data_IF_956716137407
#
_entry.id   IF_956716137407
#
_cell.length_a   1.000
_cell.length_b   1.000
_cell.length_c   1.000
_cell.angle_alpha   90.00
_cell.angle_beta   90.00
_cell.angle_gamma   90.00
#
_symmetry.space_group_name_H-M   'P 1'
#
loop_
_entity.id
_entity.type
_entity.pdbx_description
1 polymer ?
#
# COMPACT_ATOMS: atom_id res chain seq x y z
N UNK A 1 -29.50 -9.93 17.86
CA UNK A 1 -28.90 -8.57 18.33
C UNK A 1 -29.83 -8.23 19.39
N UNK A 2 -28.89 -8.13 20.73
CA UNK A 2 -29.85 -7.72 22.02
C UNK A 2 -30.81 -6.87 21.71
N UNK A 3 -31.62 -6.83 22.16
CA UNK A 3 -32.81 -5.61 22.26
C UNK A 3 -32.12 -4.68 22.36
N UNK A 4 -31.58 -4.72 23.84
CA UNK A 4 -30.91 -3.09 24.40
C UNK A 4 -30.23 -2.60 23.85
N UNK A 5 -29.10 -3.46 23.20
CA UNK A 5 -28.27 -2.64 22.44
C UNK A 5 -28.74 -2.15 20.91
N UNK A 6 -29.46 -3.00 20.08
CA UNK A 6 -30.60 -1.94 19.37
C UNK A 6 -31.19 -0.82 19.65
N UNK A 7 -31.81 -0.85 20.80
CA UNK A 7 -31.84 0.60 21.06
C UNK A 7 -31.08 1.65 20.93
N UNK A 8 -29.79 1.42 21.72
CA UNK A 8 -28.85 2.46 22.24
C UNK A 8 -28.11 2.78 20.74
N UNK A 9 -28.18 1.73 19.76
CA UNK A 9 -27.52 2.46 18.58
C UNK A 9 -28.75 3.13 18.03
N UNK A 10 -30.35 3.21 17.94
CA UNK A 10 -30.77 4.27 17.39
C UNK A 10 -31.59 5.14 18.32
N UNK A 11 -30.64 5.44 19.47
CA UNK A 11 -30.78 6.68 20.16
C UNK A 11 -29.13 7.59 19.62
N UNK A 12 -28.11 6.93 19.07
CA UNK A 12 -27.08 7.16 19.04
C UNK A 12 -27.13 7.57 17.25
N UNK A 13 -27.92 7.48 16.52
CA UNK A 13 -28.46 7.51 15.44
C UNK A 13 -27.72 6.62 14.17
N UNK A 14 -26.58 5.52 14.88
CA UNK A 14 -26.19 3.90 13.85
C UNK A 14 -26.66 3.27 13.65
N UNK A 15 -28.29 3.43 13.56
CA UNK A 15 -28.52 2.41 13.15
C UNK A 15 -29.01 1.90 11.55
N UNK A 16 -28.94 0.59 11.27
CA UNK A 16 -29.30 0.68 9.55
C UNK A 16 -30.69 1.08 9.57
N UNK A 17 -31.19 1.58 8.19
CA UNK A 17 -32.58 1.69 8.05
C UNK A 17 -33.44 0.54 8.44
N UNK A 18 -33.34 -0.78 7.84
CA UNK A 18 -34.22 -1.79 8.68
C UNK A 18 -34.12 -2.37 9.98
N UNK A 19 -33.15 -1.69 10.41
CA UNK A 19 -33.17 -1.80 11.95
C UNK A 19 -34.19 -0.53 12.42
N UNK A 20 -33.93 0.46 12.23
CA UNK A 20 -34.69 1.71 12.61
C UNK A 20 -36.35 1.61 12.51
N UNK A 21 -36.67 0.70 11.37
CA UNK A 21 -38.22 0.77 11.25
C UNK A 21 -38.56 -0.63 12.17
N UNK A 22 -37.71 -1.48 12.50
CA UNK A 22 -37.83 -2.59 13.62
C UNK A 22 -38.18 -2.15 14.78
N UNK A 23 -37.07 -1.10 14.92
CA UNK A 23 -37.74 -0.32 16.20
C UNK A 23 -38.90 0.47 16.76
N UNK A 24 -39.21 1.27 15.34
CA UNK A 24 -40.29 2.44 15.54
C UNK A 24 -41.64 1.38 15.93
N UNK A 25 -41.49 0.21 15.00
CA UNK A 25 -42.57 -0.86 15.59
C UNK A 25 -42.44 -1.53 16.64
N UNK A 26 -41.65 -1.50 17.09
CA UNK A 26 -41.63 -2.16 18.45
C UNK A 26 -41.86 -0.46 19.61
N UNK A 27 -41.76 0.21 19.23
CA UNK A 27 -41.99 1.61 20.09
C UNK A 27 -43.35 1.74 19.88
N UNK A 28 -44.06 1.38 18.64
CA UNK A 28 -45.25 1.53 18.09
C UNK A 28 -46.18 0.51 19.18
N UNK A 29 -45.58 -1.17 19.33
CA UNK A 29 -46.63 -2.17 19.87
C UNK A 29 -46.53 -2.46 21.16
N UNK A 30 -45.60 -2.15 21.51
CA UNK A 30 -45.06 -2.07 23.10
C UNK A 30 -44.95 -1.53 23.60
N UNK A 31 -45.73 -1.15 24.79
CA UNK A 31 -45.68 0.13 26.09
C UNK A 31 -44.52 -0.06 26.48
N UNK A 32 -44.24 -0.49 27.42
CA UNK A 32 -43.18 -1.27 27.73
C UNK A 32 -41.58 -0.56 27.55
N UNK A 33 -41.56 -1.39 26.20
CA UNK A 33 -40.34 -0.74 24.94
C UNK A 33 -40.55 0.61 25.17
N UNK A 34 -41.34 1.40 24.68
CA UNK A 34 -41.25 2.62 25.02
C UNK A 34 -41.04 3.29 26.03
N UNK A 35 -41.36 3.01 27.38
CA UNK A 35 -40.97 3.57 28.69
C UNK A 35 -39.50 3.28 28.72
N UNK A 36 -38.62 2.16 28.30
CA UNK A 36 -37.36 2.08 28.51
C UNK A 36 -36.51 3.17 27.39
N UNK A 37 -37.38 3.02 26.24
CA UNK A 37 -36.45 4.19 25.24
C UNK A 37 -36.63 5.50 26.04
N UNK A 38 -37.73 5.95 26.48
CA UNK A 38 -38.06 7.40 27.45
C UNK A 38 -37.01 7.74 28.41
N UNK A 39 -36.73 6.75 29.07
CA UNK A 39 -35.58 6.70 30.38
C UNK A 39 -34.34 6.67 29.85
N UNK A 40 -33.74 6.20 28.62
CA UNK A 40 -32.68 6.31 28.26
C UNK A 40 -32.49 7.61 27.70
N UNK A 41 -33.43 7.80 26.44
CA UNK A 41 -33.26 9.06 26.02
C UNK A 41 -33.49 9.96 26.91
N UNK A 42 -33.83 10.31 27.72
CA UNK A 42 -33.37 11.30 29.18
C UNK A 42 -32.16 11.19 29.61
N UNK A 43 -31.47 9.93 29.90
CA UNK A 43 -30.60 10.31 30.41
C UNK A 43 -29.59 10.37 29.05
N UNK A 44 -29.22 9.76 27.61
CA UNK A 44 -28.68 10.58 26.76
C UNK A 44 -28.64 11.79 26.89
N UNK A 45 -29.89 12.36 26.71
CA UNK A 45 -30.03 13.86 26.80
C UNK A 45 -29.48 14.62 27.92
N UNK A 46 -29.23 14.44 29.22
CA UNK A 46 -28.69 14.41 30.41
C UNK A 46 -27.75 14.65 30.31
N UNK A 47 -26.47 13.39 29.85
CA UNK A 47 -25.32 13.08 29.20
C UNK A 47 -24.69 14.47 28.09
N UNK A 48 -25.70 14.73 27.60
CA UNK A 48 -25.15 15.75 26.44
C UNK A 48 -25.36 16.80 26.36
N UNK A 49 -26.05 17.03 27.66
CA UNK A 49 -26.16 18.54 28.28
C UNK A 49 -24.75 19.08 29.53
N UNK A 50 -24.27 17.85 30.03
CA UNK A 50 -23.20 17.39 30.50
C UNK A 50 -21.80 18.49 29.75
N UNK A 51 -20.97 19.07 30.12
CA UNK A 51 -19.94 19.68 29.41
C UNK A 51 -19.06 18.75 29.77
N UNK A 52 -18.54 18.26 28.75
CA UNK A 52 -17.05 16.96 28.97
C UNK A 52 -15.94 17.51 29.69
N UNK A 53 -16.03 16.65 31.02
CA UNK A 53 -15.07 16.86 31.51
C UNK A 53 -13.65 16.95 30.94
N UNK A 54 -12.62 18.13 30.69
CA UNK A 54 -11.66 17.99 30.23
C UNK A 54 -10.70 16.75 31.17
N UNK A 55 -9.79 15.87 30.43
CA UNK A 55 -9.21 14.54 30.44
C UNK A 55 -8.02 15.08 31.34
N UNK A 56 -7.65 14.81 32.52
CA UNK A 56 -6.44 14.87 32.86
C UNK A 56 -5.30 14.96 32.20
N UNK A 57 -3.79 16.31 31.98
CA UNK A 57 -2.90 16.05 31.57
C UNK A 57 -1.92 14.77 31.36
N UNK A 58 -2.23 13.94 32.85
CA UNK A 58 -1.55 12.89 32.06
C UNK A 58 -2.17 11.70 31.83
N UNK A 59 -3.29 11.81 31.42
CA UNK A 59 -4.40 10.50 30.84
C UNK A 59 -4.20 10.79 29.33
N UNK A 60 -3.77 12.19 28.81
CA UNK A 60 -3.58 12.62 27.30
C UNK A 60 -2.42 12.44 27.01
N UNK A 61 -0.97 12.46 27.98
CA UNK A 61 0.08 12.42 27.81
C UNK A 61 0.02 10.43 27.58
N UNK A 62 -0.63 9.81 28.36
CA UNK A 62 -0.42 7.94 28.34
C UNK A 62 -0.81 8.28 27.05
N UNK A 63 -1.98 8.67 26.67
CA UNK A 63 -2.35 8.59 25.28
C UNK A 63 -1.47 8.36 24.54
N UNK A 64 -1.31 10.23 24.14
CA UNK A 64 -0.34 10.19 23.12
C UNK A 64 1.21 9.43 23.29
N UNK A 65 1.57 8.98 24.22
CA UNK A 65 2.34 8.18 23.94
C UNK A 65 2.31 6.95 23.72
N UNK A 66 1.14 6.39 23.78
CA UNK A 66 0.78 4.98 23.27
C UNK A 66 -0.03 5.09 22.15
N UNK A 67 -0.82 6.27 21.68
CA UNK A 67 -1.01 5.66 20.02
C UNK A 67 0.20 5.87 18.85
N UNK A 68 1.45 6.31 18.93
CA UNK A 68 2.66 6.34 17.91
C UNK A 68 2.67 4.51 17.89
N UNK A 69 2.47 3.80 19.24
CA UNK A 69 2.81 2.46 19.29
C UNK A 69 1.65 1.81 18.14
N UNK A 70 0.62 2.57 18.25
CA UNK A 70 -1.00 1.10 17.98
C UNK A 70 -1.29 1.88 15.94
N UNK A 71 -0.54 2.86 15.38
CA UNK A 71 -0.85 3.68 14.51
C UNK A 71 0.58 3.57 13.39
N UNK A 72 1.94 3.19 13.92
CA UNK A 72 3.16 2.96 13.32
C UNK A 72 3.25 1.62 12.79
N UNK A 73 1.85 0.73 12.99
CA UNK A 73 2.45 -0.24 12.62
C UNK A 73 0.90 -0.77 11.39
N UNK A 74 1.60 0.38 10.72
CA UNK A 74 1.24 0.08 9.08
C UNK A 74 2.74 -0.35 8.99
N UNK A 75 2.79 -2.33 9.08
CA UNK A 75 3.99 -2.65 8.70
C UNK A 75 3.73 -3.22 7.12
N UNK A 76 4.39 -2.00 6.16
CA UNK A 76 4.54 -2.01 4.82
C UNK A 76 5.97 -2.60 4.36
N UNK A 77 5.58 -4.58 5.32
CA UNK A 77 6.72 -5.52 4.72
C UNK A 77 6.72 -5.45 3.26
N UNK A 78 8.27 -5.05 3.03
CA UNK A 78 8.45 -5.38 1.52
C UNK A 78 7.91 -6.32 0.78
N UNK A 79 6.87 -6.68 0.24
CA UNK A 79 6.18 -7.98 -0.39
C UNK A 79 7.18 -8.74 -1.04
N UNK A 80 8.23 -8.36 -1.50
CA UNK A 80 10.10 -8.59 -2.10
C UNK A 80 11.06 -8.49 -1.03
N UNK A 81 11.69 -9.83 -0.50
CA UNK A 81 13.01 -9.11 0.12
C UNK A 81 13.77 -8.64 -0.64
N UNK A 82 14.93 -7.65 -0.23
CA UNK A 82 15.77 -6.68 -0.45
C UNK A 82 16.99 -8.11 -1.80
N UNK A 83 16.92 -8.82 -0.87
CA UNK A 83 17.74 -9.94 -2.56
C UNK A 83 16.92 -9.81 -3.41
N UNK A 84 15.50 -10.47 -4.06
CA UNK A 84 15.11 -10.54 -5.29
C UNK A 84 15.31 -9.35 -5.90
N UNK A 85 14.97 -8.00 -5.19
CA UNK A 85 14.98 -6.44 -5.94
C UNK A 85 16.39 -6.42 -6.69
N UNK A 86 17.41 -7.14 -5.81
CA UNK A 86 18.67 -6.62 -6.68
C UNK A 86 18.68 -7.64 -7.57
N UNK A 87 18.57 -9.22 -7.27
CA UNK A 87 18.91 -10.40 -8.54
C UNK A 87 17.79 -9.85 -10.22
N UNK A 88 16.81 -9.33 -9.57
CA UNK A 88 16.34 -8.67 -10.91
C UNK A 88 16.80 -7.57 -11.18
N UNK A 89 17.15 -6.79 -10.48
CA UNK A 89 17.64 -5.61 -11.39
C UNK A 89 19.28 -6.23 -11.61
N UNK A 90 20.12 -7.04 -11.57
CA UNK A 90 21.19 -7.61 -12.01
C UNK A 90 20.92 -8.21 -13.05
N UNK A 91 19.15 -9.02 -13.22
CA UNK A 91 19.20 -9.82 -14.39
C UNK A 91 18.69 -8.47 -15.76
N UNK A 92 18.20 -7.48 -15.17
CA UNK A 92 17.45 -6.73 -16.14
C UNK A 92 19.01 -6.09 -16.84
N UNK A 93 20.06 -5.60 -15.97
CA UNK A 93 21.03 -5.04 -16.75
C UNK A 93 21.97 -5.58 -17.70
N UNK A 94 22.06 -6.79 -17.17
CA UNK A 94 22.62 -8.17 -17.90
C UNK A 94 21.88 -8.20 -19.56
N UNK A 95 20.69 -8.09 -19.51
CA UNK A 95 19.70 -8.22 -20.75
C UNK A 95 20.16 -6.87 -21.53
N UNK A 96 19.97 -5.58 -20.88
CA UNK A 96 20.31 -4.34 -21.72
C UNK A 96 21.88 -4.63 -22.51
N UNK A 97 22.63 -5.03 -21.39
CA UNK A 97 24.57 -5.24 -21.48
C UNK A 97 24.49 -6.38 -23.07
N UNK A 98 23.83 -6.77 -23.12
CA UNK A 98 23.85 -7.71 -23.52
C UNK A 98 22.82 -7.05 -25.34
N UNK A 99 21.81 -6.53 -25.10
CA UNK A 99 21.07 -5.83 -26.11
C UNK A 99 22.45 -4.89 -26.81
N UNK A 100 22.77 -4.04 -26.01
CA UNK A 100 23.85 -2.97 -26.49
C UNK A 100 25.00 -3.45 -27.13
N UNK A 101 25.85 -4.40 -26.85
CA UNK A 101 26.62 -5.49 -27.62
C UNK A 101 26.30 -6.17 -28.96
N UNK A 102 24.80 -6.56 -28.86
CA UNK A 102 24.10 -6.99 -30.21
C UNK A 102 24.45 -5.62 -31.26
N UNK A 103 23.93 -4.32 -30.93
CA UNK A 103 23.52 -3.35 -31.76
C UNK A 103 24.78 -3.01 -31.87
N UNK A 104 26.27 -3.13 -31.03
CA UNK A 104 27.48 -2.82 -31.60
C UNK A 104 28.27 -4.05 -32.15
N UNK A 105 28.24 -5.36 -31.65
CA UNK A 105 28.99 -5.85 -32.79
C UNK A 105 28.47 -6.22 -34.18
N UNK A 106 26.97 -6.02 -34.54
CA UNK A 106 26.49 -5.96 -35.85
C UNK A 106 27.10 -4.32 -36.76
N UNK A 107 27.74 -3.59 -35.81
CA UNK A 107 28.36 -2.22 -36.57
C UNK A 107 29.59 -2.93 -37.02
N UNK A 108 30.31 -3.98 -35.87
CA UNK A 108 31.70 -3.93 -36.20
C UNK A 108 31.87 -5.66 -36.76
N UNK A 109 31.14 -5.95 -37.29
CA UNK A 109 31.12 -6.89 -37.85
C UNK A 109 31.40 -6.74 -39.15
N UNK A 110 30.83 -5.44 -40.01
CA UNK A 110 31.54 -5.07 -41.07
C UNK A 110 33.02 -4.18 -41.08
N UNK A 111 33.73 -4.99 -40.01
CA UNK A 111 34.90 -3.88 -40.16
C UNK A 111 36.38 -5.10 -40.39
N UNK A 112 37.46 -5.12 -41.14
CA UNK A 112 38.42 -6.35 -41.28
C UNK A 112 39.43 -6.09 -39.60
N UNK A 113 39.04 -6.98 -38.31
CA UNK A 113 39.77 -7.25 -37.64
C UNK A 113 39.07 -8.17 -36.42
N UNK A 114 38.32 -8.74 -36.53
CA UNK A 114 37.77 -9.38 -35.44
C UNK A 114 38.05 -10.78 -35.05
N UNK A 115 38.51 -9.67 -33.47
CA UNK A 115 39.27 -11.40 -32.48
C UNK A 115 37.81 -12.63 -32.41
N UNK A 116 38.34 -13.38 -32.75
CA UNK A 116 37.18 -14.49 -32.81
C UNK A 116 36.43 -14.47 -31.00
N UNK A 117 35.40 -14.21 -31.03
CA UNK A 117 34.68 -14.11 -29.74
C UNK A 117 34.62 -15.86 -29.35
N UNK A 118 34.96 -16.04 -27.54
CA UNK A 118 34.74 -17.14 -26.91
C UNK A 118 33.92 -18.05 -27.51
N UNK A 119 33.69 -19.41 -27.63
CA UNK A 119 32.39 -20.20 -28.34
C UNK A 119 31.19 -19.69 -27.38
N UNK A 120 30.92 -19.76 -26.35
CA UNK A 120 30.36 -20.07 -24.69
C UNK A 120 29.08 -18.70 -25.26
N UNK A 121 30.22 -17.27 -25.61
CA UNK A 121 29.54 -16.65 -25.80
C UNK A 121 28.53 -15.90 -27.25
N UNK A 122 29.30 -16.44 -28.10
CA UNK A 122 28.68 -17.05 -29.29
C UNK A 122 27.13 -17.98 -29.09
N UNK A 123 27.41 -18.89 -28.81
CA UNK A 123 25.98 -19.89 -28.31
C UNK A 123 24.81 -18.78 -27.71
N UNK A 124 25.40 -18.30 -26.82
CA UNK A 124 24.42 -17.00 -25.98
C UNK A 124 23.62 -15.94 -27.45
N UNK A 125 24.97 -15.49 -28.03
CA UNK A 125 24.26 -13.85 -28.80
C UNK A 125 23.82 -14.97 -30.19
N UNK A 126 23.75 -15.83 -30.46
CA UNK A 126 23.13 -17.20 -31.04
C UNK A 126 21.63 -17.30 -31.29
N UNK A 127 21.77 -17.48 -29.22
CA UNK A 127 20.05 -17.95 -29.40
C UNK A 127 19.24 -16.66 -29.12
N UNK A 128 20.25 -15.45 -28.97
CA UNK A 128 19.67 -13.90 -28.31
C UNK A 128 19.58 -13.61 -29.73
N UNK A 129 20.02 -13.94 -30.88
CA UNK A 129 19.32 -13.14 -32.56
C UNK A 129 18.21 -13.94 -32.68
N UNK A 130 18.25 -15.39 -32.78
CA UNK A 130 16.99 -16.21 -33.25
C UNK A 130 15.81 -15.84 -32.43
N UNK A 131 15.50 -14.78 -31.38
CA UNK A 131 14.53 -14.31 -30.76
C UNK A 131 13.93 -13.90 -32.23
N UNK A 132 12.17 -13.75 -32.38
CA UNK A 132 11.71 -12.91 -33.12
C UNK A 132 11.89 -11.18 -32.82
N UNK A 133 12.14 -10.88 -33.58
CA UNK A 133 12.04 -8.84 -33.17
C UNK A 133 11.20 -8.64 -32.44
N UNK A 134 9.89 -8.92 -32.38
CA UNK A 134 8.87 -8.44 -31.73
C UNK A 134 8.97 -8.93 -30.49
N UNK A 135 9.63 -9.96 -29.92
CA UNK A 135 9.87 -10.47 -28.69
C UNK A 135 11.01 -9.73 -27.64
N UNK A 136 11.82 -9.67 -28.55
CA UNK A 136 13.32 -8.42 -28.57
C UNK A 136 12.53 -7.24 -28.03
N UNK A 137 11.93 -6.63 -28.51
CA UNK A 137 11.05 -5.19 -28.03
C UNK A 137 10.67 -5.06 -27.24
N UNK A 138 9.47 -6.60 -26.61
CA UNK A 138 8.85 -6.51 -25.80
C UNK A 138 10.09 -6.78 -24.25
N UNK A 139 10.82 -7.70 -24.28
CA UNK A 139 11.63 -7.69 -23.20
C UNK A 139 12.39 -6.07 -23.11
N UNK A 140 13.02 -5.73 -23.75
CA UNK A 140 13.51 -4.29 -23.92
C UNK A 140 12.54 -3.65 -23.37
N UNK A 141 11.66 -3.66 -23.33
CA UNK A 141 10.16 -2.43 -22.48
C UNK A 141 9.91 -3.04 -21.48
N UNK A 142 10.34 -4.14 -20.72
CA UNK A 142 10.09 -4.45 -19.52
C UNK A 142 11.07 -4.67 -19.14
N UNK A 143 12.70 -4.61 -19.65
CA UNK A 143 13.83 -4.40 -18.50
C UNK A 143 13.93 -2.89 -18.49
N UNK A 144 13.56 -1.98 -19.66
CA UNK A 144 13.85 -0.76 -19.36
C UNK A 144 12.56 0.22 -18.31
N UNK A 145 11.36 -0.41 -18.28
CA UNK A 145 10.20 -0.23 -17.21
C UNK A 145 10.56 -0.39 -16.08
N UNK A 146 11.27 -1.46 -15.87
CA UNK A 146 11.66 -2.16 -14.55
C UNK A 146 12.65 -1.15 -13.80
N UNK A 147 13.99 -0.83 -14.81
CA UNK A 147 14.59 -0.09 -14.28
C UNK A 147 14.49 1.59 -13.89
N UNK A 148 13.86 1.88 -14.82
CA UNK A 148 12.54 3.56 -14.42
C UNK A 148 11.96 3.41 -13.52
N UNK A 149 11.14 2.11 -12.86
CA UNK A 149 10.71 2.12 -11.97
C UNK A 149 11.46 2.23 -10.32
N UNK A 150 12.90 0.98 -10.89
CA UNK A 150 13.63 1.77 -9.50
C UNK A 150 14.64 2.30 -9.12
N UNK A 151 14.55 3.65 -10.80
CA UNK A 151 15.66 4.60 -10.49
C UNK A 151 14.51 5.50 -9.72
N UNK A 152 13.14 5.84 -10.02
CA UNK A 152 12.24 6.62 -9.53
C UNK A 152 11.70 5.85 -7.77
N UNK A 153 11.85 5.35 -7.82
CA UNK A 153 12.10 4.63 -5.97
C UNK A 153 13.13 4.92 -5.69
N UNK A 154 14.49 4.95 -5.58
CA UNK A 154 15.26 5.28 -5.27
C UNK A 154 15.96 6.97 -5.09
N UNK A 155 14.88 8.06 -6.12
CA UNK A 155 14.67 9.56 -6.46
C UNK A 155 13.82 9.86 -5.47
N UNK A 156 12.42 9.27 -4.95
CA UNK A 156 11.71 9.49 -3.84
C UNK A 156 12.20 8.86 -2.78
N UNK A 157 13.02 7.65 -2.00
CA UNK A 157 13.23 7.45 -1.10
C UNK A 157 14.45 8.17 -0.70
N UNK A 158 15.40 9.06 -1.59
CA UNK A 158 16.21 9.99 -1.44
C UNK A 158 15.80 11.43 -0.95
N UNK A 159 14.05 11.99 -1.68
CA UNK A 159 13.71 13.18 -1.44
C UNK A 159 12.97 12.69 0.05
N UNK A 160 12.13 11.54 0.52
CA UNK A 160 11.52 11.48 1.70
C UNK A 160 12.60 11.39 2.85
N UNK A 161 13.59 10.91 2.37
CA UNK A 161 14.78 11.00 3.91
C UNK A 161 15.41 12.62 4.14
N UNK A 162 14.95 13.71 2.85
CA UNK A 162 15.68 14.37 3.34
C UNK A 162 14.60 15.49 3.90
N UNK A 163 13.24 15.95 3.59
CA UNK A 163 12.41 15.91 4.15
C UNK A 163 12.46 15.40 5.70
N UNK A 164 12.19 14.45 5.83
CA UNK A 164 12.10 14.26 7.45
C UNK A 164 13.64 15.00 8.57
N UNK A 165 14.05 15.14 7.83
CA UNK A 165 15.64 15.84 8.76
C UNK A 165 15.53 17.26 8.52
N UNK A 166 14.53 18.19 7.63
CA UNK A 166 14.59 19.39 7.76
C UNK A 166 13.22 20.33 8.77
N UNK A 167 12.89 19.04 9.26
CA UNK A 167 11.63 19.03 10.52
C UNK A 167 11.93 19.30 11.71
N UNK A 168 13.13 19.25 12.01
CA UNK A 168 13.72 19.80 13.37
C UNK A 168 14.85 20.99 13.45
#
# INVERSE_FOLDING_TARGET
MNHSELLWKYIDGQCAPEEAARVEKLLAEDPAFRREWAQRHKLHQHLRLEEPEQPSMRFTRNVMDRLPNLYRKLNIRPLVSPFWQKALGALAGVFLLAYFALVFNVVETAGPGSSNPNPQIQGFVDTLTSLPMQAMSILLSLSFGYILLTLVDRKLKKRFSRSSLRAD
#
